data_IF_310739190764
#
_entry.id   IF_310739190764
#
_cell.length_a   1.000
_cell.length_b   1.000
_cell.length_c   1.000
_cell.angle_alpha   90.00
_cell.angle_beta   90.00
_cell.angle_gamma   90.00
#
_symmetry.space_group_name_H-M   'P 1'
#
loop_
_entity.id
_entity.type
_entity.pdbx_description
1 polymer ?
#
# COMPACT_ATOMS: atom_id res chain seq x y z
N UNK A 1 -6.98 -24.94 -6.18
CA UNK A 1 -6.12 -23.65 -7.04
C UNK A 1 -7.09 -22.36 -7.04
N UNK A 2 -6.91 -21.62 -5.91
CA UNK A 2 -8.07 -20.02 -5.84
C UNK A 2 -7.39 -19.18 -6.60
N UNK A 3 -8.22 -18.98 -7.71
CA UNK A 3 -7.77 -17.42 -8.35
C UNK A 3 -7.60 -16.43 -7.84
N UNK A 4 -6.20 -15.50 -7.58
CA UNK A 4 -6.20 -14.53 -6.53
C UNK A 4 -7.29 -13.33 -7.43
N UNK A 5 -7.82 -12.13 -6.33
CA UNK A 5 -8.49 -11.67 -6.64
C UNK A 5 -7.69 -10.40 -7.55
N UNK A 6 -8.06 -9.85 -8.57
CA UNK A 6 -7.31 -9.07 -9.47
C UNK A 6 -6.73 -7.62 -8.75
N UNK A 7 -5.53 -8.10 -8.32
CA UNK A 7 -4.48 -6.83 -7.53
C UNK A 7 -4.75 -5.55 -8.87
N UNK A 8 -5.58 -4.44 -7.97
CA UNK A 8 -5.99 -3.35 -8.43
C UNK A 8 -4.64 -2.44 -7.96
N UNK A 9 -3.92 -2.19 -9.18
CA UNK A 9 -2.67 -1.37 -9.11
C UNK A 9 -3.21 0.33 -9.21
N UNK A 10 -2.45 1.43 -8.31
CA UNK A 10 -2.85 2.58 -8.55
C UNK A 10 -1.12 3.78 -8.72
N UNK A 11 -1.55 4.52 -9.18
CA UNK A 11 -0.28 5.48 -9.70
C UNK A 11 -0.31 6.62 -8.60
N UNK A 12 0.66 6.62 -8.04
CA UNK A 12 1.06 7.78 -7.12
C UNK A 12 2.04 8.93 -7.71
N UNK A 13 2.52 10.07 -7.37
CA UNK A 13 3.65 10.90 -7.68
C UNK A 13 4.15 11.10 -5.90
N UNK A 14 5.23 10.65 -6.09
CA UNK A 14 6.24 10.94 -4.93
C UNK A 14 7.41 11.70 -5.10
N UNK A 15 8.79 11.14 -5.29
CA UNK A 15 9.92 11.72 -6.18
C UNK A 15 9.95 11.65 -7.66
N UNK A 16 9.11 10.71 -8.04
CA UNK A 16 8.54 10.43 -9.50
C UNK A 16 7.19 9.63 -9.39
N UNK A 17 6.96 9.51 -10.48
CA UNK A 17 5.54 8.69 -10.74
C UNK A 17 6.14 7.21 -10.46
N UNK A 18 5.37 6.61 -9.50
CA UNK A 18 5.31 5.58 -8.52
C UNK A 18 3.78 4.49 -8.53
N UNK A 19 4.23 2.97 -8.78
CA UNK A 19 3.16 1.89 -8.98
C UNK A 19 2.96 1.47 -7.27
N UNK A 20 1.92 1.87 -6.72
CA UNK A 20 1.62 0.62 -5.50
C UNK A 20 0.38 0.00 -5.69
N UNK A 21 0.48 -1.58 -4.80
CA UNK A 21 -0.45 -2.96 -5.02
C UNK A 21 -0.51 -3.29 -4.21
N UNK A 22 -1.54 -3.67 -3.48
CA UNK A 22 -1.99 -4.00 -2.44
C UNK A 22 -2.27 -5.83 -2.79
N UNK A 23 -0.96 -6.91 -2.23
CA UNK A 23 -0.76 -8.15 -2.38
C UNK A 23 -0.51 -9.23 -1.30
N UNK A 24 -0.31 -10.10 -1.59
CA UNK A 24 0.48 -10.80 -0.15
C UNK A 24 1.94 -10.57 -0.11
N UNK A 25 2.59 -10.08 -1.10
CA UNK A 25 4.24 -9.52 -0.83
C UNK A 25 4.00 -8.22 -0.13
N UNK A 26 2.61 -7.04 -0.16
CA UNK A 26 3.02 -6.36 0.89
C UNK A 26 2.68 -6.45 2.16
N UNK A 27 1.38 -7.76 2.39
CA UNK A 27 1.64 -7.77 3.83
C UNK A 27 2.79 -8.41 4.30
N UNK A 28 3.73 -9.25 3.68
CA UNK A 28 5.00 -9.94 3.82
C UNK A 28 5.91 -9.13 4.23
N UNK A 29 6.12 -7.86 3.45
CA UNK A 29 7.10 -6.63 3.31
C UNK A 29 6.80 -5.98 4.80
N UNK A 30 4.91 -6.03 5.16
CA UNK A 30 4.89 -4.81 6.09
C UNK A 30 4.99 -5.77 7.58
N UNK A 31 5.06 -7.14 7.74
CA UNK A 31 4.93 -7.80 8.18
C UNK A 31 6.82 -8.43 8.65
N UNK A 32 7.16 -7.79 7.86
CA UNK A 32 9.19 -8.16 8.18
C UNK A 32 9.66 -6.71 8.65
N UNK A 33 8.57 -5.79 8.97
CA UNK A 33 9.21 -4.92 9.60
C UNK A 33 9.58 -5.36 11.39
N UNK A 34 10.21 -4.73 11.74
CA UNK A 34 10.74 -4.15 13.51
C UNK A 34 9.46 -4.63 14.48
N UNK A 35 8.91 -3.38 14.06
CA UNK A 35 7.12 -3.22 14.65
C UNK A 35 6.50 -2.79 13.29
N UNK A 36 5.58 -3.92 12.94
CA UNK A 36 4.54 -3.54 11.34
C UNK A 36 2.91 -2.93 12.15
N UNK A 37 2.62 -2.60 11.32
CA UNK A 37 1.70 -1.76 11.24
C UNK A 37 0.15 -2.58 11.13
N UNK A 38 -0.65 -2.42 11.55
CA UNK A 38 -2.47 -2.73 10.64
C UNK A 38 -2.63 -1.63 9.99
N UNK A 39 -3.45 -2.10 9.75
CA UNK A 39 -4.67 -0.92 8.69
C UNK A 39 -5.39 -0.04 9.62
N UNK A 40 -5.64 -0.59 10.61
CA UNK A 40 -6.41 -0.02 11.95
C UNK A 40 -5.74 1.38 12.53
N UNK A 41 -3.95 1.12 12.03
CA UNK A 41 -3.88 2.50 12.75
C UNK A 41 -2.96 3.43 11.83
N UNK A 42 -3.97 3.37 10.58
CA UNK A 42 -4.43 4.79 9.97
C UNK A 42 -5.22 5.25 10.48
N UNK A 43 -6.44 4.82 11.50
CA UNK A 43 -7.41 5.77 12.28
C UNK A 43 -6.67 6.69 13.76
N UNK A 44 -5.81 5.84 14.02
CA UNK A 44 -4.57 6.22 15.30
C UNK A 44 -3.67 7.86 15.33
N UNK A 45 -5.03 8.57 15.31
CA UNK A 45 -4.07 9.93 15.53
C UNK A 45 -2.03 9.74 15.50
N UNK A 46 -1.85 8.93 16.12
CA UNK A 46 -0.67 8.92 17.06
C UNK A 46 0.49 8.12 15.57
N UNK A 47 -0.36 7.56 15.46
CA UNK A 47 0.27 6.38 14.31
C UNK A 47 -0.04 6.09 12.50
N UNK A 48 -0.87 7.45 12.68
CA UNK A 48 -1.75 6.82 11.48
C UNK A 48 -0.84 7.56 10.12
N UNK A 49 0.32 8.64 10.35
CA UNK A 49 1.84 8.72 9.85
C UNK A 49 2.06 7.64 9.07
N UNK A 50 2.88 7.36 10.26
CA UNK A 50 4.14 5.92 10.31
C UNK A 50 3.32 5.01 9.31
N UNK A 51 1.73 4.96 9.73
CA UNK A 51 1.53 3.79 9.32
C UNK A 51 0.99 4.06 7.62
N UNK A 52 0.37 4.90 7.48
CA UNK A 52 0.31 5.53 6.29
C UNK A 52 1.60 5.17 4.75
N UNK A 53 3.04 5.81 5.43
CA UNK A 53 4.23 5.61 4.89
C UNK A 53 4.78 4.43 4.76
N UNK A 54 4.62 3.39 5.61
CA UNK A 54 4.81 1.58 5.79
C UNK A 54 3.77 1.06 4.91
N UNK A 55 2.72 1.89 4.67
CA UNK A 55 1.82 0.90 3.99
C UNK A 55 2.24 1.18 2.46
N UNK A 56 2.08 2.54 2.35
CA UNK A 56 2.40 2.90 0.58
C UNK A 56 4.22 2.37 0.27
N UNK A 57 5.03 2.27 0.92
CA UNK A 57 6.39 1.84 0.87
C UNK A 57 5.78 -0.07 0.94
N UNK A 58 5.40 -0.93 1.45
CA UNK A 58 5.02 -1.86 1.35
C UNK A 58 4.28 -2.21 0.06
N UNK A 59 3.08 -1.36 -0.46
CA UNK A 59 2.97 -1.74 -1.50
C UNK A 59 3.47 -1.42 -3.06
N UNK A 60 4.49 -0.48 -3.15
CA UNK A 60 5.30 -0.27 -4.07
C UNK A 60 5.53 -1.49 -5.03
N UNK A 61 5.78 -1.34 -5.93
CA UNK A 61 6.05 -2.62 -6.69
C UNK A 61 7.63 -2.86 -7.03
N UNK A 62 8.01 -3.95 -7.51
CA UNK A 62 9.26 -4.26 -7.36
C UNK A 62 10.18 -3.69 -7.36
N UNK A 63 10.02 -3.38 -8.87
CA UNK A 63 10.91 -1.73 -9.32
C UNK A 63 10.78 -0.58 -8.58
N UNK A 64 9.65 -0.28 -8.48
CA UNK A 64 9.78 0.92 -7.07
C UNK A 64 10.42 0.83 -5.69
N UNK A 65 10.25 -0.39 -5.21
CA UNK A 65 10.63 -0.74 -3.65
C UNK A 65 12.12 -0.57 -4.14
N UNK A 66 13.01 -0.93 -5.01
CA UNK A 66 14.62 -1.03 -5.31
C UNK A 66 14.88 0.67 -4.85
N UNK A 67 14.22 1.32 -5.08
CA UNK A 67 14.52 3.23 -4.94
C UNK A 67 14.33 3.59 -2.99
N UNK A 68 13.60 2.49 -2.54
CA UNK A 68 13.43 2.99 -1.11
C UNK A 68 13.54 1.47 -0.35
N UNK A 69 15.02 1.76 0.17
CA UNK A 69 15.25 0.54 1.17
C UNK A 69 14.24 0.26 2.23
N UNK A 70 13.48 1.27 2.89
CA UNK A 70 12.48 0.82 4.44
C UNK A 70 11.44 2.44 4.22
N UNK A 71 10.32 2.16 4.94
CA UNK A 71 9.40 3.14 4.71
C UNK A 71 10.29 4.29 5.49
N UNK A 72 10.98 4.85 6.39
CA UNK A 72 11.48 6.02 6.58
C UNK A 72 12.30 6.76 4.96
N UNK A 73 12.86 5.83 4.55
CA UNK A 73 13.22 6.49 3.02
C UNK A 73 12.48 7.43 2.14
N UNK A 74 11.18 6.80 2.27
CA UNK A 74 9.80 6.82 1.34
C UNK A 74 9.50 8.08 2.10
N UNK A 75 9.46 8.33 3.35
CA UNK A 75 8.62 9.46 4.10
C UNK A 75 8.85 10.74 3.78
N UNK A 76 10.27 11.45 3.03
CA UNK A 76 10.41 12.61 2.49
C UNK A 76 9.69 13.16 1.31
N UNK A 77 9.44 11.93 0.74
CA UNK A 77 8.56 12.02 -0.43
C UNK A 77 7.07 12.21 -0.20
N UNK A 78 6.61 11.65 0.94
CA UNK A 78 5.28 12.10 0.96
C UNK A 78 4.73 13.50 1.88
N UNK A 79 5.07 14.54 0.97
CA UNK A 79 5.12 15.54 1.68
C UNK A 79 3.60 16.69 0.95
N UNK A 80 3.03 17.50 1.82
CA UNK A 80 2.14 18.25 1.51
C UNK A 80 0.66 17.69 1.50
N UNK A 81 -0.11 18.51 1.46
CA UNK A 81 -1.84 17.62 1.84
C UNK A 81 -2.32 16.95 0.91
N UNK A 82 -2.13 17.75 -0.66
CA UNK A 82 -2.50 17.15 -2.15
C UNK A 82 -1.89 15.69 -1.83
N UNK A 83 -0.46 15.61 -1.69
CA UNK A 83 0.05 14.50 -1.89
C UNK A 83 -0.11 13.35 -0.76
N UNK A 84 -0.20 13.62 0.42
CA UNK A 84 -0.81 12.95 1.16
C UNK A 84 -2.32 12.10 1.09
N UNK A 85 -3.05 13.06 0.78
CA UNK A 85 -4.25 12.82 0.35
C UNK A 85 -4.71 11.48 -1.01
N UNK A 86 -3.84 11.82 -2.06
CA UNK A 86 -3.57 11.39 -2.78
C UNK A 86 -2.68 9.63 -2.77
N UNK A 87 -1.99 9.43 -1.69
CA UNK A 87 -1.24 8.62 -1.25
C UNK A 87 -2.37 7.36 -0.65
N UNK A 88 -2.86 8.45 0.33
CA UNK A 88 -3.97 7.35 0.86
C UNK A 88 -4.86 7.05 0.35
N UNK A 89 -6.07 7.81 -0.45
CA UNK A 89 -6.83 7.37 -1.67
C UNK A 89 -6.31 6.21 -2.25
N UNK A 90 -5.18 6.50 -3.01
CA UNK A 90 -4.26 4.99 -3.88
C UNK A 90 -4.23 4.05 -2.98
N UNK A 91 -3.67 4.23 -1.74
CA UNK A 91 -4.01 3.17 -0.99
C UNK A 91 -4.99 2.07 -0.85
N UNK A 92 -5.88 2.68 -0.39
CA UNK A 92 -7.13 2.47 0.05
C UNK A 92 -7.81 1.64 -1.16
N UNK A 93 -8.17 2.68 -2.12
CA UNK A 93 -8.29 1.55 -3.20
C UNK A 93 -7.54 0.66 -3.54
N UNK A 94 -6.90 0.38 -3.62
CA UNK A 94 -5.61 -0.95 -3.63
C UNK A 94 -6.26 -1.98 -2.52
N UNK A 95 -6.41 -1.51 -1.59
CA UNK A 95 -6.63 -2.31 -0.35
C UNK A 95 -8.04 -2.76 -0.30
N UNK A 96 -8.87 -1.87 -0.80
CA UNK A 96 -9.98 -2.49 -1.06
C UNK A 96 -10.41 -3.71 -2.33
N UNK A 97 -9.48 -3.28 -3.02
CA UNK A 97 -9.62 -4.36 -3.98
C UNK A 97 -9.27 -5.51 -3.59
N UNK A 98 -8.07 -5.73 -3.19
CA UNK A 98 -7.38 -6.84 -2.33
C UNK A 98 -8.41 -7.51 -1.45
N UNK A 99 -9.10 -6.96 -1.01
CA UNK A 99 -10.19 -7.49 0.29
C UNK A 99 -11.44 -8.19 -0.39
N UNK A 100 -11.82 -7.89 -1.49
CA UNK A 100 -12.73 -8.46 -2.53
C UNK A 100 -12.58 -9.97 -2.84
N UNK A 101 -13.16 -10.90 -1.83
CA UNK A 101 -13.44 -12.22 -2.02
C UNK A 101 -13.53 -12.96 -3.68
N UNK A 102 -12.86 -13.46 -4.06
CA UNK A 102 -12.96 -13.64 -5.91
C UNK A 102 -14.61 -14.30 -5.67
N UNK A 103 -15.54 -13.13 -6.20
CA UNK A 103 -17.15 -13.65 -6.01
C UNK A 103 -16.98 -14.05 -7.12
N UNK A 104 -17.32 -15.48 -7.65
CA UNK A 104 -18.52 -15.96 -8.08
C UNK A 104 -19.14 -15.89 -9.47
N UNK A 105 -17.98 -16.00 -10.45
CA UNK A 105 -18.67 -16.59 -11.55
C UNK A 105 -17.92 -17.93 -12.34
N UNK A 106 -18.46 -18.73 -11.75
CA UNK A 106 -18.26 -20.24 -12.13
C UNK A 106 -19.04 -21.19 -11.55
N UNK A 107 -20.55 -20.89 -12.12
CA UNK A 107 -21.36 -22.13 -11.97
C UNK A 107 -22.90 -21.09 -12.43
N UNK A 108 -23.05 -21.82 -13.69
CA UNK A 108 -24.64 -21.44 -14.53
C UNK A 108 -24.20 -21.44 -15.81
#
# INVERSE_FOLDING_TARGET
MTTPGQAKSATVHLDQERTITYNERAEFRMGSLDRPFTVADLRARRRSWAALVAWTWACLSEQDAADFASPESLAPHIQGEATVKAVFEAFLDCYIAGQEPASKNAAG
#
